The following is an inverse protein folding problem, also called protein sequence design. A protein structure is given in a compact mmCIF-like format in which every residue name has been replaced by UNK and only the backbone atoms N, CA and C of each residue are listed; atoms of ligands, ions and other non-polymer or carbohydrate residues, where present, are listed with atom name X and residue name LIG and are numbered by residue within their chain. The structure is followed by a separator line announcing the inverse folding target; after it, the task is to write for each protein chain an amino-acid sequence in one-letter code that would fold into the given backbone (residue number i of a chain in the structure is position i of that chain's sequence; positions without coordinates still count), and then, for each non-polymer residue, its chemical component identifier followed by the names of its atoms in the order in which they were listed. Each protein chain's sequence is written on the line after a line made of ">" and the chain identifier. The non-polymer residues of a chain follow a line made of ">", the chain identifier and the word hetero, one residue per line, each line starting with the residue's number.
data_IF_261789212698
#
_entry.id   IF_261789212698
#
_cell.length_a   1.000
_cell.length_b   1.000
_cell.length_c   1.000
_cell.angle_alpha   90.00
_cell.angle_beta   90.00
_cell.angle_gamma   90.00
#
_symmetry.space_group_name_H-M   'P 1'
#
loop_
_entity.id
_entity.type
_entity.pdbx_description
1 polymer ?
#
# COMPACT_ATOMS: atom_id res chain seq x y z
N UNK A 1 -30.45 42.57 -27.43
CA UNK A 1 -30.86 41.32 -27.22
C UNK A 1 -30.43 40.02 -28.18
N UNK A 2 -29.24 39.79 -28.19
CA UNK A 2 -28.29 38.79 -28.68
C UNK A 2 -28.88 37.71 -28.75
N UNK A 3 -29.46 36.97 -29.57
CA UNK A 3 -30.15 35.56 -29.88
C UNK A 3 -29.04 34.43 -29.68
N UNK A 4 -28.95 33.90 -28.62
CA UNK A 4 -28.62 32.67 -28.28
C UNK A 4 -28.56 31.40 -29.42
N UNK A 5 -27.49 31.57 -30.23
CA UNK A 5 -27.32 30.14 -30.83
C UNK A 5 -27.45 28.89 -30.12
N UNK A 6 -28.45 28.14 -30.93
CA UNK A 6 -28.69 26.87 -29.90
C UNK A 6 -27.68 25.81 -30.77
N UNK A 7 -26.94 25.19 -29.85
CA UNK A 7 -25.86 24.49 -29.77
C UNK A 7 -26.36 23.30 -30.83
N UNK A 8 -25.75 22.57 -31.54
CA UNK A 8 -25.88 21.30 -32.40
C UNK A 8 -24.75 20.73 -31.92
N UNK A 9 -24.96 19.47 -31.14
CA UNK A 9 -24.33 18.34 -30.35
C UNK A 9 -24.05 17.60 -31.60
N UNK A 10 -22.40 17.60 -31.41
CA UNK A 10 -21.62 16.81 -32.69
C UNK A 10 -21.75 15.08 -32.01
N UNK A 11 -21.59 14.07 -33.21
CA UNK A 11 -22.35 12.91 -33.03
C UNK A 11 -21.36 12.28 -32.25
N UNK A 12 -21.93 11.72 -30.95
CA UNK A 12 -20.68 10.60 -30.31
C UNK A 12 -20.29 9.69 -30.84
N UNK A 13 -19.34 9.24 -30.46
CA UNK A 13 -18.93 7.64 -30.74
C UNK A 13 -20.00 6.66 -30.41
N UNK A 14 -20.43 5.93 -31.11
CA UNK A 14 -21.44 4.78 -31.39
C UNK A 14 -20.89 3.40 -31.41
N UNK A 15 -19.71 3.32 -31.53
CA UNK A 15 -19.24 1.87 -31.58
C UNK A 15 -18.01 1.85 -30.85
N UNK A 16 -17.54 0.97 -30.56
CA UNK A 16 -16.23 0.00 -29.69
C UNK A 16 -16.15 0.74 -28.46
N UNK A 17 -17.16 1.37 -27.48
CA UNK A 17 -17.07 1.97 -26.60
C UNK A 17 -16.99 0.77 -25.39
N UNK A 18 -16.94 -0.29 -25.63
CA UNK A 18 -16.46 -1.74 -24.53
C UNK A 18 -15.11 -1.79 -24.52
N UNK A 19 -14.19 -1.87 -25.53
CA UNK A 19 -13.26 -2.04 -26.30
C UNK A 19 -12.40 -0.64 -25.83
N UNK A 20 -12.68 0.09 -25.67
CA UNK A 20 -11.89 1.32 -25.11
C UNK A 20 -12.34 1.72 -23.55
N UNK A 21 -13.28 0.92 -23.30
CA UNK A 21 -12.99 1.01 -21.58
C UNK A 21 -12.18 0.14 -21.00
N UNK A 22 -12.39 -1.46 -21.60
CA UNK A 22 -11.68 -1.99 -21.31
C UNK A 22 -9.93 -1.87 -21.10
N UNK A 23 -9.48 -1.16 -22.24
CA UNK A 23 -8.02 -1.03 -22.25
C UNK A 23 -7.55 -0.13 -21.55
N UNK A 24 -8.42 1.07 -21.27
CA UNK A 24 -8.54 2.24 -20.46
C UNK A 24 -8.51 1.41 -19.00
N UNK A 25 -9.08 0.42 -18.84
CA UNK A 25 -9.50 0.05 -17.03
C UNK A 25 -8.10 -1.11 -16.99
N UNK A 26 -7.80 -1.48 -17.78
CA UNK A 26 -6.51 -2.36 -17.85
C UNK A 26 -5.09 -1.87 -17.29
N UNK A 27 -5.02 -0.78 -17.94
CA UNK A 27 -4.00 0.55 -17.99
C UNK A 27 -4.15 0.76 -15.95
N UNK A 28 -4.83 1.30 -15.88
CA UNK A 28 -5.85 1.69 -14.47
C UNK A 28 -5.41 0.75 -13.14
N UNK A 29 -5.69 -0.97 -13.35
CA UNK A 29 -5.77 -1.77 -12.80
C UNK A 29 -4.04 -2.40 -12.85
N UNK A 30 -3.35 -2.19 -13.80
CA UNK A 30 -1.54 -2.40 -13.53
C UNK A 30 -1.28 -1.63 -12.82
N UNK A 31 -1.60 -0.39 -12.89
CA UNK A 31 -0.89 1.08 -12.26
C UNK A 31 -0.92 0.68 -10.71
N UNK A 32 -2.48 0.66 -10.49
CA UNK A 32 -2.99 0.56 -9.18
C UNK A 32 -2.02 -0.59 -8.66
N UNK A 33 -2.37 -1.73 -9.08
CA UNK A 33 -1.51 -2.76 -8.64
C UNK A 33 -0.12 -2.94 -8.37
N UNK A 34 1.11 -1.86 -9.29
CA UNK A 34 2.10 -1.71 -8.66
C UNK A 34 2.10 -0.82 -8.04
N UNK A 35 1.94 -0.09 -7.88
CA UNK A 35 1.46 0.78 -6.37
C UNK A 35 1.23 0.62 -5.31
N UNK A 36 0.17 -0.55 -5.29
CA UNK A 36 -0.42 -1.03 -3.72
C UNK A 36 1.47 -2.15 -3.71
N UNK A 37 1.20 -3.30 -4.75
CA UNK A 37 2.50 -3.72 -4.05
C UNK A 37 3.85 -3.13 -3.59
N UNK A 38 3.85 -1.86 -4.12
CA UNK A 38 5.13 -0.87 -3.98
C UNK A 38 4.88 -0.60 -2.23
N UNK A 39 3.70 0.01 -2.01
CA UNK A 39 2.99 0.48 -0.86
C UNK A 39 3.22 -0.45 0.28
N UNK A 40 2.55 -1.97 0.15
CA UNK A 40 2.97 -3.09 1.20
C UNK A 40 4.56 -3.74 0.93
N UNK A 41 5.17 -3.50 0.19
CA UNK A 41 6.62 -3.48 0.27
C UNK A 41 7.54 -2.72 1.08
N UNK A 42 7.04 -1.36 1.34
CA UNK A 42 7.67 -0.32 2.07
C UNK A 42 7.19 -0.32 2.88
N UNK A 43 5.91 0.33 3.54
CA UNK A 43 5.62 0.27 4.97
C UNK A 43 5.34 -1.14 5.39
N UNK A 44 5.25 -1.97 5.07
CA UNK A 44 4.97 -2.73 5.87
C UNK A 44 6.24 -4.39 5.89
N UNK A 45 6.78 -4.70 4.86
CA UNK A 45 7.77 -5.13 4.76
C UNK A 45 9.17 -4.68 5.13
N UNK A 46 9.26 -3.48 4.60
CA UNK A 46 10.57 -2.86 5.22
C UNK A 46 10.89 -2.43 6.41
N UNK A 47 9.95 -1.65 6.89
CA UNK A 47 9.23 -1.17 8.35
C UNK A 47 9.48 -2.40 9.26
N UNK A 48 9.14 -3.46 9.26
CA UNK A 48 9.21 -4.60 10.12
C UNK A 48 10.50 -5.00 10.02
N UNK A 49 10.92 -5.65 8.69
CA UNK A 49 12.23 -5.30 9.14
C UNK A 49 13.25 -3.93 9.88
N UNK A 50 13.41 -3.51 9.30
CA UNK A 50 14.17 -2.23 9.93
C UNK A 50 13.29 -1.87 11.97
N UNK A 51 12.38 -2.27 12.15
CA UNK A 51 12.33 -2.48 13.16
C UNK A 51 13.01 -3.73 14.44
N UNK A 52 13.04 -4.73 13.63
CA UNK A 52 14.00 -6.23 14.11
C UNK A 52 15.11 -6.03 13.79
N UNK A 53 15.64 -5.16 13.26
CA UNK A 53 16.93 -4.82 13.02
C UNK A 53 17.40 -4.16 14.19
N UNK A 54 16.66 -2.58 14.49
CA UNK A 54 16.89 -1.72 15.57
C UNK A 54 16.63 -2.55 16.53
N UNK A 55 15.71 -3.37 17.54
CA UNK A 55 15.60 -3.80 18.23
C UNK A 55 17.14 -4.61 18.60
N UNK A 56 17.44 -5.50 17.71
CA UNK A 56 18.64 -6.58 18.11
C UNK A 56 19.93 -5.61 18.06
N UNK A 57 19.85 -4.13 17.77
CA UNK A 57 21.14 -3.82 17.62
C UNK A 57 21.85 -3.19 19.20
N UNK A 58 21.06 -3.11 19.78
CA UNK A 58 21.19 -3.09 21.69
C UNK A 58 20.98 -4.31 22.44
N UNK A 59 20.12 -4.78 21.78
CA UNK A 59 19.28 -6.12 22.61
C UNK A 59 20.84 -6.98 23.63
N UNK A 60 20.55 -6.98 24.78
CA UNK A 60 21.15 -7.59 25.74
C UNK A 60 20.38 -8.75 26.06
N UNK A 61 20.60 -9.94 26.13
CA UNK A 61 20.02 -11.02 26.05
C UNK A 61 20.10 -11.47 27.54
N UNK A 62 21.19 -11.17 28.13
CA UNK A 62 21.56 -11.70 29.47
C UNK A 62 20.98 -10.79 31.08
N UNK A 63 20.89 -9.24 30.14
CA UNK A 63 20.06 -8.25 30.93
C UNK A 63 18.82 -8.33 31.02
N UNK A 64 18.00 -8.40 30.29
CA UNK A 64 16.58 -8.64 29.65
C UNK A 64 16.40 -10.49 30.94
N UNK A 65 16.99 -11.15 30.54
CA UNK A 65 16.60 -12.41 31.06
C UNK A 65 16.85 -12.12 32.77
N UNK A 66 18.02 -11.37 33.10
CA UNK A 66 17.66 -11.14 34.11
C UNK A 66 16.69 -10.43 35.04
N UNK A 67 16.33 -9.70 34.22
CA UNK A 67 15.09 -8.66 34.50
C UNK A 67 13.62 -9.52 34.84
N UNK A 68 13.58 -10.72 33.75
CA UNK A 68 12.50 -11.41 34.17
C UNK A 68 12.66 -12.57 35.09
N UNK A 69 14.04 -13.10 35.01
CA UNK A 69 14.44 -13.86 36.26
C UNK A 69 13.70 -13.05 37.99
N UNK A 70 14.22 -11.68 37.52
CA UNK A 70 13.80 -10.97 39.22
C UNK A 70 12.47 -11.25 39.06
N UNK A 71 11.64 -10.68 38.19
CA UNK A 71 10.30 -10.88 38.33
C UNK A 71 9.39 -12.09 38.61
N UNK A 72 10.19 -13.28 38.28
CA UNK A 72 9.41 -14.51 38.64
C UNK A 72 8.89 -15.35 37.85
N UNK A 73 9.10 -14.84 36.48
CA UNK A 73 8.45 -15.39 34.88
C UNK A 73 8.70 -17.16 34.81
N UNK A 74 10.10 -17.25 35.39
CA UNK A 74 10.75 -18.77 35.14
C UNK A 74 10.31 -19.78 35.93
N UNK A 75 9.90 -20.68 36.10
CA UNK A 75 9.44 -21.80 36.98
C UNK A 75 10.99 -22.46 37.17
N UNK A 76 11.87 -22.38 36.18
CA UNK A 76 13.27 -23.13 36.24
C UNK A 76 15.03 -22.38 36.70
N UNK A 77 14.22 -21.13 37.33
CA UNK A 77 15.42 -20.46 37.38
C UNK A 77 15.44 -20.15 39.20
#
# INVERSE_FOLDING_TARGET
>A
MADKAVSTASKPMMRGLLNAQIKRNLIVSLVLAGISAVAVKQLVGNERKRKYAEFYRTYDAEKEFEEMRKKGLFQSC
#
